data_IF_524870811607
#
_entry.id   IF_524870811607
#
_cell.length_a   1.000
_cell.length_b   1.000
_cell.length_c   1.000
_cell.angle_alpha   90.00
_cell.angle_beta   90.00
_cell.angle_gamma   90.00
#
_symmetry.space_group_name_H-M   'P 1'
#
loop_
_entity.id
_entity.type
_entity.pdbx_description
1 polymer ?
#
# COMPACT_ATOMS: atom_id res chain seq x y z
N UNK A 1 4.84 5.32 3.48
CA UNK A 1 4.79 4.29 3.68
C UNK A 1 3.96 3.21 2.79
N UNK A 2 4.67 2.48 1.96
CA UNK A 2 3.60 1.90 0.63
C UNK A 2 3.23 0.32 1.37
N UNK A 3 2.23 -0.07 0.89
CA UNK A 3 2.13 -1.75 0.85
C UNK A 3 1.65 -2.35 -0.32
N UNK A 4 1.59 -3.51 -0.71
CA UNK A 4 1.50 -4.74 -2.01
C UNK A 4 0.07 -5.63 -1.07
N UNK A 5 -0.98 -5.34 -1.39
CA UNK A 5 -1.86 -6.80 -1.28
C UNK A 5 -2.40 -7.42 -2.38
N UNK A 6 -2.05 -8.75 -2.68
CA UNK A 6 -1.60 -9.42 -3.02
C UNK A 6 -3.37 -10.81 -2.92
N UNK A 7 -4.21 -11.42 -3.75
CA UNK A 7 -4.55 -12.47 -3.74
C UNK A 7 -3.18 -13.74 -4.48
N UNK A 8 -3.06 -14.60 -3.82
CA UNK A 8 -2.49 -15.74 -4.76
C UNK A 8 -3.44 -16.79 -4.70
N UNK A 9 -3.05 -18.19 -5.99
CA UNK A 9 -3.70 -18.98 -6.25
C UNK A 9 -3.09 -20.19 -6.63
N UNK A 10 -3.21 -21.44 -6.93
CA UNK A 10 -2.49 -22.52 -6.79
C UNK A 10 -1.54 -22.36 -8.02
N UNK A 11 -2.17 -21.19 -9.39
CA UNK A 11 -1.18 -21.38 -10.55
C UNK A 11 -0.13 -20.11 -10.26
N UNK A 12 -0.11 -19.67 -9.34
CA UNK A 12 1.36 -18.67 -9.19
C UNK A 12 2.82 -19.76 -8.93
N UNK A 13 2.45 -20.83 -8.73
CA UNK A 13 3.66 -21.52 -8.23
C UNK A 13 4.18 -22.61 -9.70
N UNK A 14 5.34 -22.59 -10.12
CA UNK A 14 5.51 -23.68 -10.96
C UNK A 14 7.06 -24.84 -10.58
N UNK A 15 7.00 -25.63 -11.24
CA UNK A 15 8.24 -26.68 -10.61
C UNK A 15 9.01 -26.99 -12.00
N UNK A 16 9.99 -26.79 -11.84
CA UNK A 16 10.87 -27.16 -13.15
C UNK A 16 10.98 -28.93 -12.55
N UNK A 17 10.90 -29.35 -14.29
CA UNK A 17 11.21 -30.55 -14.57
C UNK A 17 11.56 -30.80 -15.66
N UNK A 18 12.24 -32.47 -15.86
CA UNK A 18 13.12 -32.31 -17.11
C UNK A 18 12.19 -33.02 -17.74
N UNK A 19 11.75 -32.36 -19.54
CA UNK A 19 11.09 -32.69 -20.71
C UNK A 19 12.10 -32.75 -21.67
N UNK A 20 12.16 -34.46 -22.14
CA UNK A 20 13.04 -34.75 -22.84
C UNK A 20 14.63 -34.31 -23.31
N UNK A 21 15.26 -34.05 -21.96
CA UNK A 21 16.34 -33.57 -21.88
C UNK A 21 16.00 -32.05 -21.17
N UNK A 22 15.68 -31.26 -21.46
CA UNK A 22 15.65 -29.88 -21.44
C UNK A 22 14.86 -29.58 -19.69
N UNK A 23 15.50 -28.56 -18.68
CA UNK A 23 14.81 -28.00 -17.77
C UNK A 23 13.91 -27.18 -17.98
N UNK A 24 12.46 -27.33 -17.74
CA UNK A 24 11.72 -26.63 -17.77
C UNK A 24 10.48 -26.37 -16.14
N UNK A 25 9.87 -25.15 -16.33
CA UNK A 25 9.15 -25.05 -14.79
C UNK A 25 7.84 -24.86 -15.40
N UNK A 26 7.11 -26.07 -15.17
CA UNK A 26 5.72 -26.33 -15.47
C UNK A 26 4.70 -25.67 -14.33
N UNK A 27 3.51 -25.24 -14.61
CA UNK A 27 2.51 -24.40 -13.43
C UNK A 27 1.81 -25.42 -12.81
N UNK A 28 1.95 -25.92 -11.39
CA UNK A 28 0.83 -26.92 -10.87
C UNK A 28 -0.41 -27.09 -11.26
N UNK A 29 -0.83 -25.69 -11.80
CA UNK A 29 -2.47 -25.43 -12.21
C UNK A 29 -2.45 -24.51 -13.04
N UNK A 30 -2.59 -24.57 -14.48
CA UNK A 30 -2.27 -23.77 -15.08
C UNK A 30 -3.62 -23.02 -15.44
N UNK A 31 -3.34 -21.48 -15.72
CA UNK A 31 -4.91 -20.45 -15.22
C UNK A 31 -5.17 -21.11 -17.03
N UNK A 32 -6.25 -20.95 -17.69
CA UNK A 32 -7.14 -20.25 -18.52
C UNK A 32 -7.58 -19.18 -18.55
N UNK A 33 -7.08 -17.92 -18.98
CA UNK A 33 -7.15 -16.89 -19.01
C UNK A 33 -8.08 -16.44 -20.31
N UNK A 34 -8.70 -15.35 -20.81
CA UNK A 34 -9.16 -15.06 -22.19
C UNK A 34 -7.99 -14.16 -22.87
N UNK A 35 -7.83 -14.34 -24.02
CA UNK A 35 -6.82 -13.90 -24.81
C UNK A 35 -5.21 -14.31 -24.42
N UNK A 36 -4.89 -15.78 -23.64
CA UNK A 36 -3.67 -16.28 -24.03
C UNK A 36 -2.86 -16.17 -24.76
N UNK A 37 -1.74 -15.13 -25.16
CA UNK A 37 -1.01 -15.21 -26.30
C UNK A 37 -0.08 -16.85 -26.62
N UNK A 38 -0.96 -17.62 -27.20
CA UNK A 38 -0.02 -18.85 -27.79
C UNK A 38 0.36 -18.44 -29.00
N UNK A 39 0.66 -17.68 -29.55
CA UNK A 39 1.38 -17.52 -30.66
C UNK A 39 2.80 -17.75 -30.18
N UNK A 40 3.71 -18.26 -31.66
CA UNK A 40 5.09 -18.80 -31.12
C UNK A 40 5.09 -19.94 -30.77
N UNK A 41 4.41 -20.51 -30.07
CA UNK A 41 4.56 -21.68 -29.04
C UNK A 41 4.66 -23.13 -30.23
N UNK A 42 5.23 -24.18 -29.77
CA UNK A 42 5.06 -25.51 -30.22
C UNK A 42 3.71 -26.25 -29.94
N UNK A 43 2.76 -26.98 -30.72
CA UNK A 43 2.22 -28.00 -30.53
C UNK A 43 2.39 -28.54 -28.89
N UNK A 44 3.54 -29.14 -28.92
CA UNK A 44 3.97 -29.92 -27.50
C UNK A 44 3.80 -29.05 -26.37
N UNK A 45 4.65 -27.30 -26.59
CA UNK A 45 4.80 -26.37 -25.77
C UNK A 45 2.96 -26.49 -24.81
N UNK A 46 2.36 -26.38 -25.79
CA UNK A 46 0.93 -25.99 -25.70
C UNK A 46 0.04 -27.19 -25.31
N UNK A 47 0.87 -28.35 -25.42
CA UNK A 47 -0.09 -29.30 -24.60
C UNK A 47 1.07 -29.89 -22.92
N UNK A 48 1.55 -29.32 -22.73
CA UNK A 48 2.87 -28.95 -21.64
C UNK A 48 1.77 -27.71 -20.97
N UNK A 49 1.76 -26.70 -21.65
CA UNK A 49 0.95 -26.10 -20.77
C UNK A 49 -0.59 -26.32 -20.11
N UNK A 50 -1.28 -26.35 -21.24
CA UNK A 50 -2.74 -26.94 -20.78
C UNK A 50 -2.75 -28.46 -20.41
N UNK A 51 -1.90 -29.41 -20.21
CA UNK A 51 -2.10 -30.52 -19.16
C UNK A 51 -0.61 -30.71 -18.44
N UNK A 52 -0.15 -30.09 -18.06
CA UNK A 52 0.88 -30.09 -16.79
C UNK A 52 1.24 -31.38 -16.25
N UNK A 53 0.00 -31.89 -15.68
CA UNK A 53 0.06 -33.07 -14.78
C UNK A 53 0.38 -34.23 -15.79
N UNK A 54 0.41 -34.41 -17.52
CA UNK A 54 0.62 -35.52 -17.63
C UNK A 54 2.37 -36.04 -17.62
N UNK A 55 3.00 -34.25 -17.81
CA UNK A 55 4.53 -34.15 -17.53
C UNK A 55 5.31 -34.37 -16.23
N UNK A 56 4.31 -33.88 -15.52
CA UNK A 56 4.38 -34.13 -14.05
C UNK A 56 4.55 -35.73 -13.69
N UNK A 57 3.51 -36.44 -14.37
CA UNK A 57 3.37 -38.15 -14.35
C UNK A 57 4.89 -38.75 -14.69
N UNK A 58 4.89 -37.88 -16.33
CA UNK A 58 6.15 -38.61 -16.94
C UNK A 58 7.72 -38.59 -16.88
N UNK A 59 8.09 -37.28 -15.94
CA UNK A 59 9.07 -36.95 -15.38
C UNK A 59 9.40 -37.57 -13.91
N UNK A 60 8.45 -38.18 -13.75
CA UNK A 60 8.51 -39.31 -12.36
C UNK A 60 8.60 -37.91 -10.86
N UNK A 61 8.28 -36.69 -11.13
CA UNK A 61 7.81 -35.76 -9.89
C UNK A 61 6.83 -36.39 -8.97
N UNK A 62 5.78 -37.13 -9.72
CA UNK A 62 4.82 -37.29 -8.54
C UNK A 62 5.05 -38.61 -7.68
N UNK A 63 5.98 -39.28 -8.27
CA UNK A 63 6.69 -40.66 -7.51
C UNK A 63 7.65 -40.32 -6.38
N UNK A 64 8.53 -39.39 -7.22
CA UNK A 64 9.67 -38.38 -6.01
C UNK A 64 8.62 -37.86 -4.61
N UNK A 65 7.67 -37.18 -4.98
CA UNK A 65 7.05 -37.04 -3.85
C UNK A 65 5.94 -38.18 -3.40
N UNK A 66 6.15 -39.18 -3.60
CA UNK A 66 5.75 -40.02 -2.77
C UNK A 66 4.11 -40.88 -3.02
N UNK A 67 3.88 -40.08 -4.25
CA UNK A 67 2.45 -40.67 -5.16
C UNK A 67 2.01 -41.20 -5.64
N UNK A 68 1.18 -42.50 -5.68
CA UNK A 68 1.37 -43.58 -5.94
C UNK A 68 1.39 -43.36 -8.10
N UNK A 69 1.59 -44.30 -8.63
CA UNK A 69 2.19 -44.25 -10.26
C UNK A 69 0.35 -44.43 -11.08
N UNK A 70 0.01 -43.45 -11.58
CA UNK A 70 -1.16 -43.31 -12.09
C UNK A 70 -2.11 -42.30 -11.36
N UNK A 71 -2.03 -42.15 -10.42
CA UNK A 71 -2.80 -40.94 -9.77
C UNK A 71 -2.65 -39.46 -9.51
N UNK A 72 -3.81 -38.72 -10.33
CA UNK A 72 -3.21 -37.23 -10.30
C UNK A 72 -3.55 -36.53 -8.87
N UNK A 73 -2.93 -36.16 -8.53
CA UNK A 73 -3.23 -35.25 -7.20
C UNK A 73 -3.59 -34.11 -7.58
N UNK A 74 -4.53 -33.80 -6.16
CA UNK A 74 -5.10 -32.24 -6.34
C UNK A 74 -4.28 -31.02 -5.68
N UNK A 75 -4.39 -29.72 -6.43
CA UNK A 75 -3.32 -28.86 -6.36
C UNK A 75 -3.37 -28.75 -4.38
N UNK A 76 -4.02 -29.02 -3.54
CA UNK A 76 -3.96 -29.12 -2.12
C UNK A 76 -3.18 -30.49 -1.48
N UNK A 77 -2.61 -31.95 -1.76
CA UNK A 77 -2.41 -32.73 -1.96
C UNK A 77 -0.63 -32.64 -2.40
N UNK A 78 -0.54 -32.33 -4.25
CA UNK A 78 0.28 -31.60 -4.26
C UNK A 78 1.35 -30.87 -3.39
N UNK A 79 0.79 -29.51 -3.26
CA UNK A 79 1.54 -28.52 -2.57
C UNK A 79 1.70 -29.00 -0.80
N UNK A 80 1.17 -29.80 -0.09
CA UNK A 80 0.83 -30.26 0.92
C UNK A 80 2.31 -31.47 1.38
N UNK A 81 2.23 -32.39 -0.08
CA UNK A 81 3.43 -33.43 -0.08
C UNK A 81 4.81 -32.34 -0.34
N UNK A 82 4.52 -31.43 -1.27
CA UNK A 82 5.54 -29.99 -1.79
C UNK A 82 6.32 -29.34 -0.75
N UNK A 83 5.65 -29.09 0.36
CA UNK A 83 5.90 -28.07 1.52
C UNK A 83 7.08 -29.11 2.71
N UNK A 84 6.92 -30.35 2.41
CA UNK A 84 6.91 -31.56 3.25
C UNK A 84 8.55 -31.49 2.83
N UNK A 85 8.53 -32.35 1.68
CA UNK A 85 9.64 -32.31 0.73
C UNK A 85 10.80 -30.89 0.55
N UNK A 86 10.34 -30.06 0.99
CA UNK A 86 10.72 -28.67 1.02
C UNK A 86 11.78 -28.19 1.90
N UNK A 87 10.99 -28.89 3.19
CA UNK A 87 11.24 -28.33 4.61
C UNK A 87 12.45 -29.46 4.71
N UNK A 88 12.61 -30.89 4.29
CA UNK A 88 13.42 -31.62 4.57
C UNK A 88 14.32 -31.46 3.73
N UNK A 89 14.79 -30.75 1.99
CA UNK A 89 15.77 -30.65 1.35
C UNK A 89 15.42 -29.50 0.59
N UNK A 90 16.06 -28.24 1.56
CA UNK A 90 16.02 -26.55 1.19
C UNK A 90 16.31 -26.10 -0.05
N UNK A 91 17.26 -26.47 -0.44
CA UNK A 91 18.14 -26.09 -1.60
C UNK A 91 17.82 -26.62 -2.53
N UNK A 92 17.34 -28.01 -2.56
CA UNK A 92 17.02 -28.69 -3.77
C UNK A 92 15.79 -27.84 -4.35
N UNK A 93 15.04 -27.73 -3.66
CA UNK A 93 13.71 -27.68 -3.72
C UNK A 93 13.51 -25.98 -4.09
N UNK A 94 14.29 -25.25 -3.76
CA UNK A 94 14.28 -23.83 -3.77
C UNK A 94 14.66 -23.50 -5.37
N UNK A 95 15.99 -24.20 -5.71
CA UNK A 95 16.16 -24.46 -6.93
C UNK A 95 15.30 -24.92 -8.40
N UNK A 96 14.36 -25.85 -7.66
CA UNK A 96 13.68 -26.44 -8.63
C UNK A 96 11.53 -25.71 -8.42
N UNK A 97 11.35 -24.18 -7.89
CA UNK A 97 10.21 -23.75 -7.33
C UNK A 97 10.35 -22.65 -7.77
N UNK A 98 9.31 -22.11 -8.52
CA UNK A 98 9.49 -20.65 -9.12
C UNK A 98 8.21 -20.13 -9.39
N UNK A 99 7.44 -19.17 -8.62
CA UNK A 99 6.52 -18.29 -8.14
C UNK A 99 6.24 -17.35 -9.30
N UNK A 100 6.12 -17.68 -10.95
CA UNK A 100 6.59 -16.63 -11.54
C UNK A 100 5.44 -14.82 -12.02
N UNK A 101 4.54 -15.21 -11.19
CA UNK A 101 3.37 -14.20 -11.51
C UNK A 101 3.59 -13.06 -10.03
N UNK A 102 3.28 -13.97 -8.90
CA UNK A 102 3.56 -13.11 -7.32
C UNK A 102 5.13 -12.74 -7.45
N UNK A 103 5.96 -13.00 -7.86
CA UNK A 103 7.24 -12.66 -8.50
C UNK A 103 7.26 -11.25 -8.87
N UNK A 104 6.64 -11.21 -10.00
CA UNK A 104 6.78 -10.56 -11.19
C UNK A 104 6.30 -8.72 -10.23
N UNK A 105 5.13 -9.19 -9.65
CA UNK A 105 4.03 -8.05 -8.68
C UNK A 105 4.70 -7.63 -7.39
N UNK A 106 5.48 -8.67 -6.81
CA UNK A 106 6.52 -8.25 -6.14
C UNK A 106 7.78 -6.91 -6.63
N UNK A 107 8.86 -7.38 -7.25
CA UNK A 107 9.40 -7.01 -8.42
C UNK A 107 9.26 -5.90 -8.72
N UNK A 108 7.74 -5.13 -8.73
CA UNK A 108 7.27 -4.06 -9.36
C UNK A 108 7.19 -3.23 -8.14
N UNK A 109 6.15 -3.80 -6.70
CA UNK A 109 5.97 -3.37 -5.61
C UNK A 109 7.98 -2.81 -5.44
N UNK A 110 8.94 -3.38 -5.09
CA UNK A 110 10.02 -3.39 -4.91
C UNK A 110 10.32 -1.59 -6.06
N UNK A 111 10.29 -1.52 -7.00
CA UNK A 111 10.54 -0.39 -7.91
C UNK A 111 9.86 0.56 -7.38
N UNK A 112 8.72 0.60 -7.13
CA UNK A 112 8.09 1.51 -6.19
C UNK A 112 8.22 2.01 -4.76
N UNK A 113 9.21 1.11 -4.08
CA UNK A 113 9.54 1.67 -2.56
C UNK A 113 8.45 0.58 -1.45
N UNK A 114 7.93 -0.22 -2.02
CA UNK A 114 7.54 -0.82 -1.10
C UNK A 114 8.72 -2.04 -0.94
N UNK A 115 8.08 -2.41 0.71
CA UNK A 115 9.30 -3.79 1.05
C UNK A 115 7.92 -4.69 2.16
N UNK A 116 7.19 -4.80 1.86
CA UNK A 116 5.88 -5.75 2.39
C UNK A 116 4.69 -5.61 1.37
N UNK A 117 3.85 -7.02 1.80
CA UNK A 117 3.09 -7.46 1.07
C UNK A 117 1.82 -8.40 1.69
N UNK A 118 1.23 -8.06 2.01
CA UNK A 118 -0.45 -8.57 2.51
C UNK A 118 -0.45 -9.74 1.06
N UNK A 119 -0.54 -10.86 1.62
CA UNK A 119 -1.11 -12.09 1.03
C UNK A 119 -2.38 -12.46 1.37
N UNK A 120 -3.20 -12.55 0.64
CA UNK A 120 -4.44 -13.47 1.14
C UNK A 120 -4.66 -15.38 0.50
N UNK A 121 -4.37 -15.72 1.81
CA UNK A 121 -4.56 -17.07 1.57
C UNK A 121 -5.87 -17.91 2.08
N UNK A 122 -6.10 -18.69 1.06
CA UNK A 122 -7.56 -19.63 1.51
C UNK A 122 -7.34 -20.92 1.94
N UNK A 123 -8.18 -21.67 2.64
CA UNK A 123 -8.08 -22.44 3.61
C UNK A 123 -9.28 -23.52 3.34
N UNK A 124 -10.18 -23.38 2.05
CA UNK A 124 -11.85 -23.80 1.71
C UNK A 124 -10.89 -25.36 1.73
N UNK A 125 -11.39 -26.44 2.78
CA UNK A 125 -11.56 -27.74 2.30
C UNK A 125 -12.60 -28.04 2.26
N UNK A 126 -13.03 -28.10 0.94
CA UNK A 126 -14.34 -28.23 0.34
C UNK A 126 -14.65 -29.56 1.00
N UNK A 127 -16.04 -29.52 1.42
CA UNK A 127 -16.66 -31.07 1.16
C UNK A 127 -17.01 -31.55 0.15
N UNK A 128 -17.00 -32.74 -0.38
CA UNK A 128 -17.46 -33.08 -1.59
C UNK A 128 -18.29 -33.05 -2.31
N UNK A 129 -19.29 -32.46 -2.99
CA UNK A 129 -20.34 -32.51 -3.62
C UNK A 129 -20.28 -33.01 -5.29
N UNK A 130 -19.24 -32.58 -5.54
CA UNK A 130 -19.07 -32.99 -7.22
C UNK A 130 -17.14 -33.22 -7.06
N UNK A 131 -16.84 -34.45 -7.05
CA UNK A 131 -15.83 -35.07 -7.22
C UNK A 131 -14.89 -34.21 -8.54
N UNK A 132 -15.57 -33.73 -9.31
CA UNK A 132 -14.79 -32.73 -10.42
C UNK A 132 -14.21 -31.27 -9.67
N UNK A 133 -14.13 -31.31 -8.78
CA UNK A 133 -13.97 -29.89 -8.04
C UNK A 133 -12.70 -29.64 -7.26
N UNK A 134 -11.79 -29.98 -8.33
CA UNK A 134 -10.20 -30.11 -7.09
C UNK A 134 -10.12 -29.03 -6.03
N UNK A 135 -9.67 -29.42 -4.79
CA UNK A 135 -9.25 -28.63 -3.95
C UNK A 135 -8.29 -27.55 -4.32
N UNK A 136 -8.72 -26.38 -4.76
CA UNK A 136 -7.63 -25.16 -5.04
C UNK A 136 -7.73 -23.93 -4.22
N UNK A 137 -7.38 -24.75 -2.67
CA UNK A 137 -6.42 -23.86 -1.81
C UNK A 137 -5.62 -23.21 -1.76
N UNK A 138 -5.03 -22.02 -1.14
CA UNK A 138 -3.42 -21.59 -0.69
C UNK A 138 -2.89 -21.97 0.22
N UNK A 139 -3.72 -22.65 1.21
CA UNK A 139 -3.15 -22.91 2.50
C UNK A 139 -1.46 -23.54 2.36
N UNK A 140 -1.29 -24.61 1.29
CA UNK A 140 -0.14 -24.97 1.61
C UNK A 140 1.11 -24.67 0.68
N UNK A 141 0.06 -23.56 0.02
CA UNK A 141 1.26 -23.24 -1.44
C UNK A 141 1.69 -21.59 -0.44
N UNK A 142 0.94 -20.59 0.10
CA UNK A 142 1.53 -20.07 0.62
C UNK A 142 2.93 -20.07 1.75
N UNK A 143 3.56 -20.88 2.42
CA UNK A 143 3.86 -21.09 3.51
C UNK A 143 5.94 -22.00 2.10
N UNK A 144 5.15 -22.26 0.96
CA UNK A 144 6.29 -22.62 -0.16
C UNK A 144 7.01 -21.25 -0.93
N UNK A 145 5.79 -20.37 -0.83
CA UNK A 145 6.21 -19.26 -1.58
C UNK A 145 7.14 -18.21 -0.93
N UNK A 146 6.73 -18.83 0.46
CA UNK A 146 7.31 -17.56 1.71
C UNK A 146 8.76 -17.87 2.02
N UNK A 147 9.01 -19.78 1.97
CA UNK A 147 10.23 -20.05 2.31
C UNK A 147 11.36 -19.55 0.71
N UNK A 148 10.28 -19.65 0.01
CA UNK A 148 10.66 -19.18 -1.33
C UNK A 148 11.86 -17.95 -1.66
N UNK A 149 10.55 -16.66 -1.01
CA UNK A 149 10.94 -15.10 -0.88
C UNK A 149 12.14 -14.95 -0.24
N UNK A 150 11.99 -15.67 1.41
CA UNK A 150 12.77 -15.62 2.61
C UNK A 150 14.50 -15.94 1.70
N UNK A 151 14.26 -17.09 1.21
CA UNK A 151 16.00 -16.98 0.17
C UNK A 151 16.10 -16.02 -0.95
N UNK A 152 15.29 -15.93 -1.27
CA UNK A 152 15.93 -14.25 -2.78
C UNK A 152 15.98 -13.40 -2.28
N UNK A 153 14.62 -12.46 -1.64
CA UNK A 153 14.92 -11.31 -1.17
C UNK A 153 14.23 -10.92 0.42
N UNK A 154 15.12 -10.89 1.05
CA UNK A 154 15.11 -11.61 2.70
C UNK A 154 15.09 -10.17 3.19
N UNK A 155 14.74 -8.93 2.70
CA UNK A 155 14.24 -7.28 3.22
C UNK A 155 12.50 -7.37 2.60
N UNK A 156 12.29 -8.07 1.66
CA UNK A 156 11.03 -8.00 1.33
C UNK A 156 9.98 -8.93 2.56
N UNK A 157 9.04 -8.41 3.24
CA UNK A 157 8.34 -9.32 4.14
C UNK A 157 6.81 -9.61 3.72
N UNK A 158 6.70 -10.76 3.85
CA UNK A 158 5.39 -11.07 3.15
C UNK A 158 4.66 -11.71 4.28
N UNK A 159 3.37 -10.72 4.37
CA UNK A 159 1.93 -11.15 5.74
C UNK A 159 1.23 -11.67 5.53
N UNK A 160 1.23 -12.97 5.83
CA UNK A 160 0.08 -13.71 5.28
C UNK A 160 -1.57 -13.15 6.23
N UNK A 161 -2.50 -13.18 5.51
CA UNK A 161 -3.95 -12.79 5.72
C UNK A 161 -4.83 -14.08 5.17
N UNK A 162 -5.42 -14.85 6.14
CA UNK A 162 -5.92 -16.16 6.16
C UNK A 162 -7.50 -15.80 5.85
N UNK A 163 -8.18 -16.19 4.77
CA UNK A 163 -9.47 -16.25 4.68
C UNK A 163 -10.10 -17.36 5.54
N UNK A 164 -11.25 -17.25 6.69
CA UNK A 164 -11.70 -17.92 7.69
C UNK A 164 -12.23 -19.33 6.83
N UNK A 165 -12.16 -20.49 7.41
CA UNK A 165 -12.66 -21.84 6.94
C UNK A 165 -14.10 -22.36 6.56
N UNK A 166 -14.67 -21.12 7.20
CA UNK A 166 -16.31 -21.05 7.12
C UNK A 166 -16.37 -20.00 6.36
N UNK A 167 -15.60 -19.40 5.53
CA UNK A 167 -15.97 -18.22 4.16
C UNK A 167 -15.90 -19.28 2.74
N UNK A 168 -16.91 -19.60 2.10
CA UNK A 168 -16.97 -20.24 1.07
C UNK A 168 -16.13 -19.22 -0.19
N UNK A 169 -15.29 -19.75 -0.92
CA UNK A 169 -14.76 -18.78 -1.94
C UNK A 169 -15.81 -18.40 -3.31
N UNK A 170 -16.55 -18.96 -3.38
CA UNK A 170 -17.79 -18.72 -4.05
C UNK A 170 -18.92 -17.57 -3.62
N UNK A 171 -18.73 -17.96 -2.50
CA UNK A 171 -19.73 -16.72 -1.14
C UNK A 171 -19.18 -15.41 -2.09
N UNK A 172 -19.73 -14.23 -2.61
CA UNK A 172 -19.35 -12.51 -2.51
C UNK A 172 -19.76 -12.01 -1.57
N UNK A 173 -21.18 -11.96 -1.11
CA UNK A 173 -21.14 -11.30 0.34
C UNK A 173 -19.97 -11.59 1.69
N UNK A 174 -19.79 -12.88 1.66
CA UNK A 174 -19.11 -13.22 3.09
C UNK A 174 -17.84 -13.05 2.07
N UNK A 175 -16.95 -12.98 1.22
CA UNK A 175 -15.74 -12.21 0.62
C UNK A 175 -15.78 -10.86 0.72
N UNK A 176 -16.99 -9.99 0.49
CA UNK A 176 -16.99 -8.46 0.81
C UNK A 176 -17.00 -7.93 1.98
N UNK A 177 -17.25 -8.69 2.94
CA UNK A 177 -17.01 -8.35 4.40
C UNK A 177 -15.70 -8.79 4.54
N UNK A 178 -15.33 -9.98 4.35
CA UNK A 178 -13.55 -9.99 5.10
C UNK A 178 -12.39 -9.14 4.50
N UNK A 179 -12.80 -8.93 3.01
CA UNK A 179 -12.13 -7.83 2.80
C UNK A 179 -11.96 -6.49 3.12
N UNK A 180 -13.33 -6.26 3.67
CA UNK A 180 -13.88 -4.86 4.30
C UNK A 180 -13.29 -4.73 5.66
N UNK A 181 -13.43 -5.82 6.50
CA UNK A 181 -12.87 -6.28 7.70
C UNK A 181 -11.16 -6.41 7.67
N UNK A 182 -10.70 -6.78 6.95
CA UNK A 182 -9.31 -6.87 6.53
C UNK A 182 -8.75 -5.20 6.05
N UNK A 183 -9.41 -4.39 5.18
CA UNK A 183 -9.01 -3.04 5.45
C UNK A 183 -9.46 -1.98 6.39
N UNK A 184 -10.52 -2.19 6.89
CA UNK A 184 -10.71 -1.57 8.67
C UNK A 184 -9.44 -1.51 9.46
N UNK A 185 -8.82 -3.04 9.67
CA UNK A 185 -8.09 -3.13 10.14
C UNK A 185 -6.49 -2.63 9.82
N UNK A 186 -5.94 -2.34 8.92
CA UNK A 186 -5.44 -1.85 8.11
C UNK A 186 -5.54 -0.96 7.87
N UNK A 187 -5.89 0.30 7.81
CA UNK A 187 -6.25 1.74 7.92
C UNK A 187 -6.53 1.91 9.85
N UNK A 188 -7.03 1.32 10.64
CA UNK A 188 -7.03 1.59 11.88
C UNK A 188 -5.10 1.12 12.42
N UNK A 189 -4.51 0.22 12.31
CA UNK A 189 -3.03 -0.11 11.98
C UNK A 189 -2.40 1.24 12.08
N UNK A 190 -2.48 1.49 10.57
CA UNK A 190 -2.01 2.96 9.90
C UNK A 190 -2.14 4.30 10.88
N UNK A 191 -3.74 4.32 11.60
CA UNK A 191 -3.95 5.62 12.07
C UNK A 191 -3.37 5.43 13.06
N UNK A 192 -2.70 4.74 13.85
CA UNK A 192 -2.29 4.56 14.84
C UNK A 192 -0.83 4.44 14.95
N UNK A 193 -0.44 3.95 13.89
CA UNK A 193 0.83 4.51 13.35
C UNK A 193 1.34 5.67 13.23
N UNK A 194 0.47 6.18 12.16
CA UNK A 194 0.81 7.71 12.35
C UNK A 194 0.40 8.28 13.45
N UNK A 195 -0.84 8.13 14.33
CA UNK A 195 -0.71 9.23 15.82
C UNK A 195 0.23 8.67 16.68
N UNK A 196 1.11 7.67 16.73
CA UNK A 196 2.83 7.03 17.64
C UNK A 196 3.75 7.96 16.25
N UNK A 197 3.49 8.05 15.50
CA UNK A 197 4.91 9.07 14.72
C UNK A 197 5.22 10.28 14.81
N UNK A 198 3.65 10.88 14.65
CA UNK A 198 3.12 12.23 15.27
C UNK A 198 3.52 12.55 16.54
N UNK A 199 3.89 11.58 17.74
CA UNK A 199 4.72 11.94 18.75
C UNK A 199 6.05 12.64 18.50
N UNK A 200 6.21 13.81 18.70
CA UNK A 200 7.51 14.92 18.55
C UNK A 200 8.57 14.27 18.97
N UNK A 201 10.14 14.18 18.47
CA UNK A 201 10.88 13.63 18.20
C UNK A 201 11.89 14.61 18.90
N UNK A 202 12.91 14.62 20.23
CA UNK A 202 13.85 15.31 20.33
C UNK A 202 14.56 16.02 19.06
N UNK A 203 14.63 17.77 19.37
CA UNK A 203 15.21 18.20 18.23
C UNK A 203 14.22 18.81 16.92
N UNK A 204 12.87 18.12 17.03
CA UNK A 204 11.96 18.68 15.42
C UNK A 204 11.38 20.17 16.42
N UNK A 205 11.87 21.14 15.29
CA UNK A 205 11.26 22.16 14.92
C UNK A 205 9.62 22.39 14.86
N UNK A 206 9.14 22.85 15.78
CA UNK A 206 7.52 22.91 15.70
C UNK A 206 6.85 24.41 15.25
N UNK A 207 5.81 24.42 15.18
CA UNK A 207 4.86 25.61 15.20
C UNK A 207 3.79 25.42 16.11
N UNK A 208 4.00 26.27 17.39
CA UNK A 208 2.73 26.47 18.61
C UNK A 208 2.08 27.07 18.78
N UNK A 209 1.22 27.11 19.45
CA UNK A 209 0.18 28.34 19.46
C UNK A 209 0.46 28.38 20.74
N UNK A 210 0.52 29.67 21.53
CA UNK A 210 0.59 30.22 22.74
C UNK A 210 -0.62 30.14 23.60
N UNK A 211 -1.09 29.25 24.62
CA UNK A 211 -2.30 29.18 25.45
C UNK A 211 -2.77 29.75 26.74
N UNK A 212 -1.10 29.79 27.42
CA UNK A 212 -1.70 30.80 28.59
C UNK A 212 0.48 30.76 29.21
N UNK A 213 0.21 32.09 29.96
CA UNK A 213 1.34 32.15 30.72
C UNK A 213 1.10 31.34 31.91
N UNK A 214 2.49 30.46 32.55
CA UNK A 214 2.40 30.43 33.63
C UNK A 214 2.56 31.28 34.41
N UNK A 215 1.67 30.82 35.94
CA UNK A 215 1.12 31.80 36.49
C UNK A 215 1.89 32.56 38.14
N UNK A 216 3.56 31.58 37.78
CA UNK A 216 4.16 32.22 38.66
C UNK A 216 5.48 32.84 37.22
N UNK A 217 4.67 32.88 36.50
CA UNK A 217 6.12 33.79 35.37
C UNK A 217 7.43 32.90 35.24
N UNK A 218 7.52 31.65 35.20
CA UNK A 218 8.29 30.78 34.92
C UNK A 218 8.39 30.16 33.45
N UNK A 219 7.24 30.39 32.48
CA UNK A 219 7.20 29.93 31.56
C UNK A 219 5.84 29.82 30.91
N UNK A 220 5.66 29.78 29.51
CA UNK A 220 4.64 29.51 28.63
C UNK A 220 3.95 28.14 28.60
N UNK A 221 2.53 27.98 28.37
CA UNK A 221 2.47 26.68 27.58
C UNK A 221 1.98 27.04 26.36
N UNK A 222 1.82 26.37 25.25
CA UNK A 222 2.00 25.78 24.01
C UNK A 222 1.13 24.68 23.59
N UNK A 223 0.39 25.01 22.68
CA UNK A 223 -0.20 23.59 22.00
C UNK A 223 0.36 23.58 20.36
N UNK A 224 1.15 22.28 19.76
CA UNK A 224 1.49 22.53 18.29
C UNK A 224 0.00 22.10 17.58
N UNK A 225 0.59 22.72 16.83
CA UNK A 225 -1.04 22.43 15.47
C UNK A 225 -1.03 20.66 15.21
N UNK A 226 -0.57 19.65 15.82
CA UNK A 226 -0.26 18.42 15.64
C UNK A 226 -1.13 18.08 16.93
N UNK A 227 -1.90 18.92 18.03
CA UNK A 227 -2.51 18.66 19.26
C UNK A 227 -1.32 18.25 20.34
N UNK A 228 -0.19 18.49 20.34
CA UNK A 228 0.71 17.98 21.85
C UNK A 228 0.87 19.27 22.30
N UNK A 229 0.65 19.11 23.62
CA UNK A 229 0.44 20.67 24.76
C UNK A 229 2.26 20.08 25.08
N UNK A 230 2.60 21.50 25.21
CA UNK A 230 4.26 21.94 25.54
C UNK A 230 3.82 23.02 27.00
N UNK A 231 5.98 22.62 27.21
CA UNK A 231 6.29 24.14 28.13
C UNK A 231 6.85 24.59 27.80
N UNK A 232 7.32 25.98 27.58
CA UNK A 232 8.72 26.07 27.35
C UNK A 232 9.05 27.03 28.40
N UNK A 233 9.95 26.88 29.15
CA UNK A 233 10.94 27.42 30.39
C UNK A 233 11.49 28.45 30.25
N UNK A 234 11.46 29.40 30.88
CA UNK A 234 11.85 30.95 30.98
C UNK A 234 13.23 30.79 30.24
N UNK A 235 14.22 29.89 30.92
CA UNK A 235 15.51 29.41 30.96
C UNK A 235 15.80 28.82 29.27
N UNK A 236 14.88 28.34 28.53
CA UNK A 236 14.62 28.15 27.76
C UNK A 236 13.85 29.00 26.44
N UNK A 237 13.79 30.13 26.44
CA UNK A 237 13.52 31.23 25.46
C UNK A 237 14.63 31.86 24.73
N UNK A 238 15.62 32.30 25.77
CA UNK A 238 16.48 32.96 25.09
C UNK A 238 18.16 32.57 26.33
N UNK A 239 19.34 32.70 24.74
CA UNK A 239 20.07 32.20 25.63
C UNK A 239 20.82 33.63 26.48
N UNK A 240 19.83 34.62 27.06
CA UNK A 240 20.18 35.94 27.93
C UNK A 240 18.95 35.46 29.06
N UNK A 241 19.81 36.14 30.41
CA UNK A 241 18.78 36.44 31.13
C UNK A 241 17.45 36.62 30.57
N UNK A 242 16.65 36.15 30.93
CA UNK A 242 14.50 36.93 30.42
C UNK A 242 14.11 37.24 31.86
N UNK A 243 12.85 38.08 31.86
CA UNK A 243 12.10 38.18 32.82
C UNK A 243 10.97 38.45 32.84
N UNK A 244 10.11 38.52 33.52
CA UNK A 244 8.15 38.29 32.98
C UNK A 244 8.01 39.43 32.24
N UNK A 245 8.39 40.34 32.17
CA UNK A 245 7.87 41.46 31.76
C UNK A 245 8.24 40.90 29.39
N UNK A 246 9.91 40.71 29.57
CA UNK A 246 10.13 40.38 28.67
C UNK A 246 9.29 39.19 27.61
N UNK A 247 8.71 37.99 28.31
CA UNK A 247 7.98 36.98 28.45
C UNK A 247 6.47 37.81 27.52
N UNK A 248 6.16 38.74 28.03
CA UNK A 248 5.20 39.06 28.00
C UNK A 248 5.56 40.13 26.10
N UNK A 249 6.23 40.34 25.85
CA UNK A 249 6.93 41.32 25.24
C UNK A 249 7.11 40.16 23.45
N UNK A 250 7.79 39.10 23.96
CA UNK A 250 8.45 37.72 22.90
C UNK A 250 6.82 37.13 22.45
N UNK A 251 5.84 36.62 23.77
CA UNK A 251 4.82 35.60 22.98
C UNK A 251 3.41 36.55 23.71
N UNK A 252 2.86 36.21 22.79
CA UNK A 252 1.09 36.74 22.72
C UNK A 252 0.28 35.68 23.14
N UNK A 253 -0.51 35.90 23.96
CA UNK A 253 -1.76 34.67 23.91
C UNK A 253 -2.50 34.80 22.77
N UNK A 254 -2.66 32.80 21.81
CA UNK A 254 -3.29 32.90 20.78
C UNK A 254 -2.39 33.53 19.12
N UNK A 255 -0.90 33.53 19.37
CA UNK A 255 0.19 33.66 18.72
C UNK A 255 0.44 32.17 18.15
N UNK A 256 1.13 32.33 16.87
CA UNK A 256 1.98 31.62 16.43
C UNK A 256 3.35 31.36 16.77
N UNK A 257 4.27 30.63 17.21
CA UNK A 257 5.54 30.53 17.53
C UNK A 257 6.48 29.07 17.27
N UNK A 258 7.65 29.41 16.49
CA UNK A 258 8.45 28.36 16.42
C UNK A 258 8.91 27.61 17.20
N UNK A 259 8.96 26.68 17.72
CA UNK A 259 9.86 26.19 18.98
C UNK A 259 10.78 24.91 18.68
N UNK A 260 11.62 24.47 19.24
CA UNK A 260 12.04 22.98 19.19
C UNK A 260 12.15 21.79 20.10
N UNK A 261 11.69 20.77 20.70
CA UNK A 261 11.55 20.06 21.25
C UNK A 261 13.13 19.65 21.98
N UNK A 262 13.01 20.01 23.05
CA UNK A 262 14.58 19.53 23.73
C UNK A 262 14.49 18.54 24.64
N UNK A 263 13.31 17.90 25.26
CA UNK A 263 13.05 16.76 26.68
C UNK A 263 11.66 16.50 26.40
N UNK A 264 11.31 15.09 26.13
CA UNK A 264 10.47 14.25 26.13
C UNK A 264 10.37 13.44 27.78
N UNK A 265 9.53 13.34 28.57
CA UNK A 265 9.02 13.56 29.55
C UNK A 265 7.65 12.71 30.03
N UNK A 266 7.24 11.63 30.50
CA UNK A 266 6.24 10.97 30.33
C UNK A 266 4.78 11.42 29.58
N UNK A 267 5.20 12.34 28.31
CA UNK A 267 4.13 12.51 27.58
C UNK A 267 4.04 14.09 27.92
N UNK A 268 4.85 14.50 28.80
CA UNK A 268 5.08 15.96 28.59
C UNK A 268 6.52 16.45 27.61
N UNK A 269 5.86 17.60 26.70
CA UNK A 269 7.14 18.34 26.36
C UNK A 269 7.82 19.51 26.57
N UNK A 270 8.98 19.43 26.96
CA UNK A 270 9.91 20.71 26.65
C UNK A 270 9.87 21.04 25.77
N UNK A 271 9.87 22.34 25.40
CA UNK A 271 10.04 23.28 23.78
C UNK A 271 11.20 24.22 24.31
N UNK A 272 11.35 25.21 23.53
CA UNK A 272 12.38 25.78 23.63
C UNK A 272 12.51 26.74 22.23
N UNK A 273 13.07 27.83 21.95
CA UNK A 273 13.34 29.11 21.48
C UNK A 273 14.84 29.23 21.44
N UNK A 274 15.15 29.32 22.32
CA UNK A 274 16.73 30.07 22.47
C UNK A 274 17.50 29.23 21.36
N UNK A 275 17.75 28.12 20.47
CA UNK A 275 18.18 27.31 19.75
C UNK A 275 18.16 28.01 18.25
N UNK A 276 17.16 29.07 18.37
CA UNK A 276 17.32 30.09 16.60
C UNK A 276 17.94 30.90 16.69
N UNK A 277 17.80 31.52 17.74
CA UNK A 277 18.87 32.85 17.99
C UNK A 277 20.39 32.17 17.72
N UNK A 278 21.04 33.65 17.13
CA UNK A 278 22.28 33.79 16.14
C UNK A 278 22.99 34.10 17.18
N UNK A 279 22.55 35.63 17.87
CA UNK A 279 23.04 36.09 18.92
C UNK A 279 22.04 36.72 20.43
N UNK A 280 23.08 36.12 21.36
CA UNK A 280 22.03 35.68 22.58
C UNK A 280 21.40 37.45 22.72
N UNK A 281 20.30 36.99 23.19
CA UNK A 281 19.20 38.00 23.87
C UNK A 281 18.69 38.62 22.33
N UNK A 282 18.89 37.79 20.83
CA UNK A 282 17.94 38.70 19.75
C UNK A 282 16.94 38.43 20.03
N UNK A 283 16.06 36.98 20.56
CA UNK A 283 14.61 36.86 20.93
C UNK A 283 14.20 37.79 21.59
N UNK A 284 14.62 38.54 22.58
CA UNK A 284 14.44 40.05 23.38
C UNK A 284 13.94 41.09 22.87
N UNK A 285 14.87 41.30 21.71
CA UNK A 285 15.00 42.64 20.88
C UNK A 285 13.86 42.60 19.82
N UNK A 286 13.85 41.32 19.09
CA UNK A 286 13.06 41.06 17.83
C UNK A 286 12.49 39.67 17.35
N UNK A 287 11.84 39.47 18.19
CA UNK A 287 10.80 38.28 18.03
C UNK A 287 11.01 37.74 16.80
N UNK A 288 10.33 39.03 16.15
CA UNK A 288 9.78 38.62 14.43
C UNK A 288 11.32 37.81 13.67
N UNK A 289 11.93 38.72 14.04
CA UNK A 289 13.45 38.42 13.03
C UNK A 289 14.11 37.05 13.48
N UNK A 290 13.81 36.62 14.04
CA UNK A 290 14.29 35.46 14.63
C UNK A 290 13.46 34.27 13.83
N UNK A 291 11.92 34.36 14.16
CA UNK A 291 10.60 33.41 13.85
C UNK A 291 10.77 33.99 12.33
N UNK A 292 10.69 34.86 11.40
CA UNK A 292 11.10 35.03 10.20
C UNK A 292 11.97 34.13 9.18
N UNK A 293 13.26 33.82 10.35
CA UNK A 293 14.38 33.22 9.30
C UNK A 293 14.13 31.74 9.56
N UNK A 294 13.37 31.30 10.58
CA UNK A 294 13.22 30.12 11.31
C UNK A 294 12.24 29.43 10.28
N UNK A 295 11.26 30.42 9.96
CA UNK A 295 10.04 30.05 8.95
C UNK A 295 10.79 30.14 7.30
N UNK A 296 11.80 30.83 6.87
CA UNK A 296 12.51 31.01 5.63
C UNK A 296 13.31 29.28 5.88
N UNK A 297 14.30 29.26 7.10
CA UNK A 297 14.96 27.93 7.25
C UNK A 297 13.73 26.75 6.72
N UNK A 298 12.64 26.64 7.70
CA UNK A 298 11.78 25.62 7.44
C UNK A 298 11.28 25.61 5.54
N UNK A 299 10.97 26.43 5.01
CA UNK A 299 10.50 26.57 3.76
C UNK A 299 11.64 26.40 2.81
N UNK A 300 12.84 26.20 2.97
CA UNK A 300 13.91 26.22 2.15
C UNK A 300 14.14 24.32 2.86
N UNK A 301 14.07 23.74 3.73
CA UNK A 301 14.07 22.44 4.35
C UNK A 301 12.93 21.98 3.53
N UNK A 302 11.13 22.29 3.79
CA UNK A 302 10.22 21.80 3.26
C UNK A 302 10.28 21.98 1.51
N UNK A 303 10.94 22.56 1.09
CA UNK A 303 11.28 22.29 -0.20
C UNK A 303 12.46 20.94 -0.65
N UNK A 304 13.17 21.02 -0.08
CA UNK A 304 13.90 19.55 -0.09
C UNK A 304 13.26 18.09 0.76
N UNK A 305 12.47 17.93 1.57
CA UNK A 305 11.69 17.53 2.58
C UNK A 305 10.45 17.25 2.39
N UNK A 306 9.27 17.71 1.22
CA UNK A 306 8.75 17.29 0.70
C UNK A 306 8.68 15.29 0.01
N UNK A 307 9.20 14.85 0.75
CA UNK A 307 8.89 13.28 0.60
C UNK A 307 8.06 13.28 2.29
N UNK A 308 6.46 13.89 2.42
CA UNK A 308 6.06 13.10 2.93
C UNK A 308 5.64 11.63 1.92
N UNK A 309 6.04 10.78 2.71
CA UNK A 309 6.02 8.98 1.84
C UNK A 309 4.82 8.60 1.79
N UNK A 310 4.50 9.33 0.83
CA UNK A 310 3.04 9.50 -0.03
C UNK A 310 2.48 8.08 0.37
N UNK A 311 1.74 7.24 1.04
CA UNK A 311 1.39 6.39 0.91
C UNK A 311 0.48 5.73 0.00
N UNK A 312 1.06 4.93 -0.61
CA UNK A 312 1.19 4.18 -2.20
C UNK A 312 0.53 3.06 -1.40
N UNK A 313 -0.73 2.25 -2.09
CA UNK A 313 -1.08 0.82 -2.22
C UNK A 313 -0.86 0.32 -3.44
N UNK A 314 -0.50 -0.63 -3.34
CA UNK A 314 -0.73 -1.44 -4.77
C UNK A 314 -1.71 -2.98 -4.44
N UNK A 315 -2.43 -3.04 -5.63
CA UNK A 315 -3.59 -4.08 -5.63
C UNK A 315 -3.04 -5.16 -6.74
N UNK A 316 -2.82 -6.35 -6.58
CA UNK A 316 -2.81 -7.50 -7.37
C UNK A 316 -4.05 -7.73 -8.64
N UNK A 317 -4.25 -7.54 -9.87
CA UNK A 317 -5.71 -7.48 -10.08
C UNK A 317 -5.77 -8.87 -10.39
N UNK A 318 -4.65 -10.27 -10.21
CA UNK A 318 -4.86 -11.62 -10.32
C UNK A 318 -4.30 -12.50 -8.79
N UNK A 319 -4.70 -13.41 -9.03
CA UNK A 319 -5.05 -14.60 -7.91
C UNK A 319 -5.76 -14.70 -7.46
N UNK A 320 -6.40 -16.04 -6.91
CA UNK A 320 -7.50 -16.57 -6.37
C UNK A 320 -8.94 -16.18 -7.45
N UNK A 321 -10.36 -16.45 -6.79
CA UNK A 321 -11.52 -16.78 -7.91
C UNK A 321 -12.11 -15.10 -8.55
N UNK A 322 -12.58 -15.36 -8.72
CA UNK A 322 -13.11 -14.14 -9.60
C UNK A 322 -13.82 -13.03 -8.90
N UNK A 323 -14.47 -13.90 -7.36
CA UNK A 323 -15.55 -13.31 -6.36
C UNK A 323 -14.35 -12.83 -5.39
N UNK A 324 -13.03 -13.46 -5.40
CA UNK A 324 -11.96 -12.97 -4.49
C UNK A 324 -11.14 -11.34 -5.25
N UNK A 325 -11.04 -11.37 -6.60
CA UNK A 325 -10.47 -10.94 -7.24
C UNK A 325 -11.19 -9.22 -6.77
N UNK A 326 -12.72 -9.64 -7.24
CA UNK A 326 -13.39 -8.61 -7.57
C UNK A 326 -13.83 -7.98 -6.08
N UNK A 327 -13.99 -8.48 -5.04
CA UNK A 327 -14.14 -8.47 -3.57
C UNK A 327 -12.88 -7.16 -3.15
N UNK A 328 -11.53 -7.90 -3.43
CA UNK A 328 -10.40 -7.14 -3.07
C UNK A 328 -10.07 -5.79 -3.65
N UNK A 329 -10.28 -5.51 -5.11
CA UNK A 329 -10.38 -4.99 -6.26
C UNK A 329 -11.90 -3.44 -5.49
N UNK A 330 -12.85 -3.69 -5.45
CA UNK A 330 -13.72 -2.79 -4.80
C UNK A 330 -13.79 -2.41 -3.04
N UNK A 331 -13.09 -3.20 -2.54
CA UNK A 331 -12.90 -2.58 -1.59
C UNK A 331 -11.45 -2.27 -1.26
N UNK A 332 -10.55 -2.15 -1.75
CA UNK A 332 -9.46 -1.51 -1.98
C UNK A 332 -9.42 -0.15 -2.05
N UNK A 333 -11.01 -0.12 -3.12
CA UNK A 333 -11.14 1.42 -3.78
C UNK A 333 -12.57 2.06 -2.90
N UNK A 334 -13.01 1.36 -1.81
CA UNK A 334 -13.63 2.25 -0.82
C UNK A 334 -12.85 2.59 -0.35
N UNK A 335 -11.81 2.25 0.51
CA UNK A 335 -10.79 3.40 1.58
C UNK A 335 -9.97 3.90 1.12
N UNK A 336 -9.49 4.48 -0.64
CA UNK A 336 -8.84 5.22 -0.68
C UNK A 336 -8.87 6.68 -0.01
N UNK A 337 -10.25 6.64 0.66
CA UNK A 337 -10.42 8.09 1.48
C UNK A 337 -8.73 7.75 2.26
N UNK A 338 -8.60 6.60 2.67
CA UNK A 338 -7.39 6.64 3.84
C UNK A 338 -5.78 6.56 3.11
N UNK A 339 -5.82 6.21 1.43
CA UNK A 339 -4.58 5.80 0.90
C UNK A 339 -5.00 6.97 0.02
N UNK A 340 -3.43 7.65 -0.36
CA UNK A 340 -3.19 8.86 -1.07
C UNK A 340 -3.32 8.13 -2.70
N UNK A 341 -2.67 7.35 -2.69
CA UNK A 341 -2.51 6.59 -3.67
C UNK A 341 -2.69 5.36 -4.26
N UNK A 342 -3.22 4.85 -4.92
CA UNK A 342 -3.73 3.54 -5.49
C UNK A 342 -3.38 2.71 -6.54
N UNK A 343 -2.84 2.05 -6.91
CA UNK A 343 -2.55 1.67 -8.10
C UNK A 343 -3.05 -0.21 -8.29
N UNK A 344 -3.18 -0.61 -9.41
CA UNK A 344 -3.44 -1.78 -9.77
C UNK A 344 -2.10 -2.53 -10.31
N UNK A 345 -1.45 -3.53 -10.20
CA UNK A 345 -1.00 -4.11 -10.81
C UNK A 345 -1.13 -5.41 -12.01
N UNK A 346 -1.24 -5.44 -12.70
CA UNK A 346 -1.24 -6.69 -13.40
C UNK A 346 -0.07 -7.41 -14.04
N UNK A 347 0.08 -8.62 -13.69
CA UNK A 347 0.71 -9.24 -14.58
C UNK A 347 0.37 -9.67 -15.56
N UNK A 348 1.18 -9.94 -16.57
CA UNK A 348 0.81 -10.30 -17.98
C UNK A 348 1.92 -11.98 -18.47
N UNK A 349 1.25 -12.50 -18.28
CA UNK A 349 1.62 -13.96 -18.02
C UNK A 349 2.22 -14.12 -19.60
N UNK A 350 3.62 -14.20 -19.75
CA UNK A 350 3.71 -14.82 -20.84
C UNK A 350 4.28 -16.53 -20.73
N UNK A 351 4.09 -17.62 -21.07
CA UNK A 351 3.95 -18.65 -21.59
C UNK A 351 5.51 -19.22 -21.42
N UNK A 352 6.49 -18.87 -22.44
CA UNK A 352 7.86 -18.81 -22.66
C UNK A 352 8.78 -18.53 -21.74
N UNK A 353 8.13 -17.48 -20.39
CA UNK A 353 8.93 -17.16 -19.71
C UNK A 353 8.83 -17.78 -18.41
N UNK A 354 7.42 -18.22 -18.24
CA UNK A 354 7.08 -19.68 -17.46
C UNK A 354 7.70 -20.71 -17.55
N UNK A 355 8.07 -21.30 -18.31
CA UNK A 355 8.84 -22.36 -18.58
C UNK A 355 10.39 -22.12 -18.26
N UNK A 356 10.88 -20.74 -19.22
CA UNK A 356 12.49 -20.21 -18.47
C UNK A 356 12.44 -20.23 -17.16
N UNK A 357 12.00 -19.73 -16.41
CA UNK A 357 11.83 -19.47 -14.67
C UNK A 357 12.05 -17.87 -14.86
N UNK A 358 11.23 -17.25 -15.86
CA UNK A 358 11.17 -15.97 -16.08
C UNK A 358 10.33 -15.28 -14.79
N UNK A 359 10.64 -14.06 -14.08
CA UNK A 359 8.77 -13.55 -13.66
C UNK A 359 8.25 -12.89 -14.59
N UNK A 360 6.82 -12.77 -14.47
CA UNK A 360 5.76 -12.08 -15.34
C UNK A 360 6.41 -10.48 -15.49
N UNK A 361 6.14 -10.06 -16.34
CA UNK A 361 6.27 -8.26 -16.83
C UNK A 361 4.46 -7.76 -16.21
N UNK A 362 4.39 -6.89 -15.47
CA UNK A 362 3.63 -5.91 -14.61
C UNK A 362 3.43 -4.59 -15.71
N UNK A 363 1.94 -4.74 -16.08
CA UNK A 363 1.52 -3.59 -16.30
C UNK A 363 0.55 -2.65 -14.92
N UNK A 364 0.91 -1.31 -14.80
CA UNK A 364 0.31 -0.77 -13.87
C UNK A 364 -1.41 -0.06 -14.68
N UNK A 365 -1.83 -0.63 -13.90
CA UNK A 365 -3.44 0.02 -13.81
C UNK A 365 -4.19 0.70 -13.05
N UNK A 366 -5.42 1.51 -13.55
CA UNK A 366 -6.04 2.63 -12.34
C UNK A 366 -7.81 2.34 -12.87
N UNK A 367 -8.11 2.23 -12.16
CA UNK A 367 -9.94 2.25 -12.19
C UNK A 367 -10.09 3.78 -11.77
N UNK A 368 -9.62 4.38 -12.45
CA UNK A 368 -9.92 5.96 -12.23
C UNK A 368 -11.12 6.26 -12.30
N UNK A 369 -11.86 6.11 -13.46
CA UNK A 369 -13.27 5.70 -13.91
C UNK A 369 -14.72 5.81 -12.65
N UNK A 370 -14.40 4.47 -12.11
CA UNK A 370 -14.61 4.28 -10.90
C UNK A 370 -14.62 4.83 -9.66
N UNK A 371 -13.67 5.14 -9.00
CA UNK A 371 -13.06 5.61 -8.44
C UNK A 371 -14.10 7.70 -8.29
N UNK A 372 -13.62 7.93 -9.86
CA UNK A 372 -14.14 9.35 -9.71
C UNK A 372 -15.84 9.26 -9.65
N UNK A 373 -16.43 8.12 -10.32
CA UNK A 373 -18.31 8.52 -9.83
C UNK A 373 -18.27 8.33 -8.63
N UNK A 374 -17.58 7.65 -7.63
CA UNK A 374 -17.46 7.49 -6.37
C UNK A 374 -17.26 8.84 -5.50
N UNK A 375 -16.10 9.38 -5.97
CA UNK A 375 -16.10 10.23 -5.25
C UNK A 375 -16.88 11.51 -5.62
N UNK A 376 -17.70 11.74 -6.72
CA UNK A 376 -18.30 12.39 -6.89
C UNK A 376 -19.74 12.34 -6.16
N UNK A 377 -20.23 10.95 -5.66
CA UNK A 377 -21.17 10.55 -5.09
C UNK A 377 -20.73 11.41 -3.51
N UNK A 378 -19.74 10.84 -3.15
CA UNK A 378 -19.57 11.59 -1.87
C UNK A 378 -19.25 13.26 -1.61
N UNK A 379 -18.97 14.03 -2.88
CA UNK A 379 -18.78 15.37 -2.78
C UNK A 379 -20.38 15.98 -2.52
N UNK A 380 -21.10 15.09 -3.69
CA UNK A 380 -22.45 15.38 -3.52
C UNK A 380 -23.59 15.67 -1.99
N UNK A 381 -22.59 14.13 -1.72
CA UNK A 381 -23.71 13.95 0.01
C UNK A 381 -23.18 14.94 0.98
N UNK A 382 -21.56 15.43 0.43
CA UNK A 382 -21.24 16.79 1.71
C UNK A 382 -21.75 18.00 1.28
N UNK A 383 -21.77 18.22 0.05
CA UNK A 383 -22.79 19.63 -0.71
C UNK A 383 -23.88 19.80 0.05
N UNK A 384 -24.88 18.10 0.15
CA UNK A 384 -25.94 18.58 0.40
C UNK A 384 -26.43 18.69 2.09
N UNK A 385 -24.98 18.56 2.80
CA UNK A 385 -24.52 18.71 4.32
C UNK A 385 -24.12 20.11 4.46
N UNK A 386 -24.18 21.16 4.00
CA UNK A 386 -23.09 22.27 3.41
C UNK A 386 -21.47 22.08 4.03
N UNK A 387 -21.19 20.84 3.61
CA UNK A 387 -19.43 20.52 4.12
C UNK A 387 -18.72 21.20 2.66
N UNK A 388 -18.51 22.54 2.37
CA UNK A 388 -17.87 22.90 1.15
C UNK A 388 -16.34 22.53 1.49
N UNK A 389 -15.71 22.49 2.83
CA UNK A 389 -14.42 22.43 2.89
C UNK A 389 -13.76 20.90 2.50
N UNK A 390 -14.64 20.24 3.18
CA UNK A 390 -14.53 18.84 2.86
C UNK A 390 -14.98 18.53 1.23
N UNK A 391 -15.55 19.17 0.37
CA UNK A 391 -15.87 18.50 -0.93
C UNK A 391 -14.76 19.23 -1.44
N UNK A 392 -14.18 20.44 -1.03
CA UNK A 392 -12.98 21.19 -1.80
C UNK A 392 -11.96 20.09 -1.68
N UNK A 393 -11.18 19.71 0.00
CA UNK A 393 -10.47 18.51 -0.47
C UNK A 393 -10.40 17.46 -1.23
N UNK A 394 -11.75 16.84 -1.11
CA UNK A 394 -11.67 15.51 -1.68
C UNK A 394 -11.45 15.53 -3.38
N UNK A 395 -11.51 17.23 -3.84
CA UNK A 395 -11.41 17.75 -5.07
C UNK A 395 -10.28 17.68 -5.61
N UNK A 396 -9.37 18.41 -4.45
CA UNK A 396 -7.74 18.62 -4.70
C UNK A 396 -7.28 17.17 -4.66
N UNK A 397 -7.49 16.29 -3.38
CA UNK A 397 -7.09 15.27 -3.38
C UNK A 397 -6.59 14.44 -4.88
N UNK A 398 -8.16 14.63 -5.13
CA UNK A 398 -8.33 13.65 -6.46
C UNK A 398 -7.57 14.69 -7.79
N UNK A 399 -7.27 15.38 -7.79
CA UNK A 399 -6.44 16.39 -8.82
C UNK A 399 -5.04 15.73 -8.82
N UNK A 400 -4.30 15.77 -7.68
CA UNK A 400 -3.22 15.45 -7.10
C UNK A 400 -3.11 13.80 -7.39
N UNK A 401 -3.58 12.92 -7.23
CA UNK A 401 -4.02 11.46 -7.86
C UNK A 401 -4.11 11.54 -9.45
N UNK A 402 -4.89 12.53 -9.86
CA UNK A 402 -4.63 12.42 -11.57
C UNK A 402 -3.59 12.54 -11.92
N UNK A 403 -3.15 13.82 -11.80
CA UNK A 403 -1.74 14.10 -12.04
C UNK A 403 -0.77 13.20 -11.62
N UNK A 404 -0.52 12.71 -10.73
CA UNK A 404 0.09 11.47 -10.14
C UNK A 404 -0.01 10.18 -11.35
N UNK A 405 -0.94 10.07 -11.79
CA UNK A 405 -1.29 8.90 -12.56
C UNK A 405 -0.50 9.31 -13.99
N UNK A 406 -0.86 10.28 -14.47
CA UNK A 406 -0.36 10.97 -15.97
C UNK A 406 1.09 11.03 -15.96
N UNK A 407 2.05 10.93 -14.60
CA UNK A 407 3.49 11.14 -14.00
C UNK A 407 3.73 10.22 -14.40
N UNK A 408 3.06 8.88 -14.02
CA UNK A 408 3.79 7.13 -13.97
C UNK A 408 2.85 6.75 -15.19
N UNK A 409 2.79 7.87 -16.13
CA UNK A 409 2.20 6.91 -17.85
C UNK A 409 1.20 5.94 -17.91
N UNK A 410 0.06 6.26 -16.85
CA UNK A 410 -0.69 5.48 -16.75
C UNK A 410 -1.81 6.28 -17.53
N UNK A 411 -2.54 5.25 -18.79
CA UNK A 411 -3.28 5.72 -19.43
C UNK A 411 -4.71 5.18 -19.61
N UNK A 412 -5.65 5.73 -20.08
CA UNK A 412 -6.72 5.48 -19.95
C UNK A 412 -6.95 4.26 -21.02
N UNK A 413 -7.62 3.24 -20.34
CA UNK A 413 -7.81 2.21 -21.30
C UNK A 413 -8.77 2.32 -22.45
N UNK A 414 -8.08 2.41 -23.23
CA UNK A 414 -8.83 2.48 -24.80
C UNK A 414 -9.43 1.15 -25.41
N UNK A 415 -10.89 1.23 -24.76
CA UNK A 415 -11.95 0.85 -25.53
C UNK A 415 -12.70 1.32 -26.26
N UNK A 416 -12.26 0.92 -27.69
CA UNK A 416 -12.54 1.25 -28.62
C UNK A 416 -14.39 0.35 -28.99
N UNK A 417 -15.31 1.17 -28.61
CA UNK A 417 -16.39 1.14 -30.06
C UNK A 417 -16.94 2.25 -29.68
N UNK A 418 -16.82 3.40 -29.58
CA UNK A 418 -17.72 4.50 -30.39
C UNK A 418 -16.88 5.82 -30.03
N UNK A 419 -16.21 6.38 -31.07
CA UNK A 419 -15.78 7.77 -31.21
C UNK A 419 -16.04 8.92 -30.43
N UNK A 420 -15.12 8.65 -29.26
CA UNK A 420 -15.08 10.08 -28.21
C UNK A 420 -13.52 9.76 -27.46
N UNK A 421 -12.55 10.97 -28.16
CA UNK A 421 -11.65 10.52 -27.54
C UNK A 421 -11.79 11.50 -25.62
N UNK A 422 -12.17 10.46 -25.12
CA UNK A 422 -11.75 10.82 -23.47
C UNK A 422 -10.72 10.52 -22.61
N UNK A 423 -9.56 11.97 -23.33
CA UNK A 423 -8.88 11.92 -22.14
C UNK A 423 -8.63 11.93 -20.91
N UNK A 424 -7.30 12.16 -20.21
CA UNK A 424 -7.29 12.75 -18.69
C UNK A 424 -7.75 14.14 -18.79
N UNK A 425 -7.76 14.42 -20.17
CA UNK A 425 -7.90 15.89 -20.38
C UNK A 425 -9.61 17.02 -20.39
N UNK A 426 -10.57 15.88 -20.19
CA UNK A 426 -11.78 15.98 -20.09
C UNK A 426 -12.39 16.29 -18.44
N UNK A 427 -11.01 16.03 -17.36
CA UNK A 427 -11.12 16.37 -16.44
C UNK A 427 -11.86 17.89 -15.70
N UNK A 428 -13.34 18.19 -16.25
CA UNK A 428 -14.35 19.31 -15.73
C UNK A 428 -13.71 19.33 -14.05
N UNK A 429 -12.99 19.34 -13.20
CA UNK A 429 -12.73 19.14 -12.27
C UNK A 429 -12.00 20.67 -11.54
N UNK A 430 -11.09 21.28 -12.54
CA UNK A 430 -10.65 22.59 -12.29
C UNK A 430 -11.95 23.06 -12.24
N UNK A 431 -12.85 23.11 -13.38
CA UNK A 431 -14.24 24.24 -13.64
C UNK A 431 -15.34 23.86 -12.90
N UNK A 432 -15.34 22.60 -11.80
CA UNK A 432 -16.33 22.25 -10.65
C UNK A 432 -15.70 23.17 -9.67
N UNK A 433 -13.71 23.31 -8.84
CA UNK A 433 -14.12 23.16 -8.01
C UNK A 433 -13.84 24.65 -7.40
N UNK A 434 -13.13 25.72 -8.83
CA UNK A 434 -13.66 27.11 -8.75
C UNK A 434 -15.10 27.43 -8.07
N UNK A 435 -15.90 26.73 -8.85
CA UNK A 435 -17.07 26.95 -8.56
C UNK A 435 -18.03 26.71 -6.80
N UNK A 436 -17.40 25.60 -6.55
CA UNK A 436 -17.28 25.23 -5.32
C UNK A 436 -16.75 26.02 -4.14
N UNK A 437 -15.78 26.38 -4.60
CA UNK A 437 -15.11 27.63 -3.80
C UNK A 437 -15.41 29.09 -4.03
N UNK A 438 -15.74 29.60 -4.75
CA UNK A 438 -16.91 30.55 -5.48
C UNK A 438 -18.18 30.59 -4.33
N UNK A 439 -19.09 29.15 -4.04
CA UNK A 439 -20.05 29.13 -3.60
C UNK A 439 -19.34 28.94 -2.09
N UNK A 440 -18.54 28.62 -1.67
CA UNK A 440 -18.38 28.67 -0.10
C UNK A 440 -17.72 30.65 0.70
N UNK A 441 -17.44 31.28 -0.44
CA UNK A 441 -17.07 32.14 -0.44
C UNK A 441 -17.93 33.55 -0.04
N UNK A 442 -19.23 32.93 -0.89
CA UNK A 442 -20.34 33.38 -0.77
C UNK A 442 -21.57 33.27 -0.09
N UNK A 443 -21.30 32.12 1.08
CA UNK A 443 -21.98 31.98 1.86
C UNK A 443 -21.16 32.19 3.67
N UNK A 444 -19.90 32.32 3.76
CA UNK A 444 -19.17 32.73 4.60
C UNK A 444 -18.82 34.31 4.48
#
# INVERSE_FOLDING_TARGET
>A
MGILIANIGTSDLAIKINVNGQERYLPIDPLSEPNQDKSGLTPEEINMWEKPYLYFQSSGLYSELGFRSNVVPSSRELTERLLAYYQDNPEYWNERIFPPRIWGVIEKAITMGINQAYIIVSNQKVEQKDPKVRNKDTVHLYPIIEKWFATKLPYFTLIPEYIPEDIPLVDSDLLFKFYFDFFNRLRTAEEKNQRQQKLLKIGDTVLAKVIAFENQGQGVFVETIAGVKGFIHIDNISQTQVDFNDLRNIFTIDSLVYTQVIKIDNGKYKLSTKEFEQTPGEIINNPQAVFNRVQQTINLQSASDLEVEEELMLISVKGGTIQMKTALQLQGISVLSAFKRLLFVNPQLCIPSVFTGQPSSCELESYWRYIRTHKYQTIRLLLERWDFDGAIQILTDWQEYLSYLINQGIRPVRKLKRQSVYGFEDVLISARLDVIIRARDSYC
#
